data_IF_579268208740
#
_entry.id   IF_579268208740
#
_cell.length_a   1.000
_cell.length_b   1.000
_cell.length_c   1.000
_cell.angle_alpha   90.00
_cell.angle_beta   90.00
_cell.angle_gamma   90.00
#
_symmetry.space_group_name_H-M   'P 1'
#
loop_
_entity.id
_entity.type
_entity.pdbx_description
1 polymer ?
#
# COMPACT_ATOMS: atom_id res chain seq x y z
N UNK A 1 -11.89 17.71 -34.98
CA UNK A 1 -10.56 17.89 -34.98
C UNK A 1 -9.36 18.63 -34.17
N UNK A 2 -9.54 17.53 -32.92
CA UNK A 2 -9.11 18.31 -31.56
C UNK A 2 -8.42 16.98 -30.55
N UNK A 3 -8.59 16.01 -31.74
CA UNK A 3 -8.52 14.72 -30.63
C UNK A 3 -6.97 13.84 -30.89
N UNK A 4 -6.05 14.19 -31.12
CA UNK A 4 -5.21 13.75 -31.81
C UNK A 4 -3.56 14.15 -30.66
N UNK A 5 -3.48 15.80 -30.78
CA UNK A 5 -2.84 16.31 -29.05
C UNK A 5 -2.59 15.71 -27.79
N UNK A 6 -4.02 15.68 -27.72
CA UNK A 6 -4.48 15.14 -26.31
C UNK A 6 -4.01 13.38 -26.03
N UNK A 7 -4.22 12.87 -26.83
CA UNK A 7 -4.18 11.44 -26.96
C UNK A 7 -2.66 11.04 -26.77
N UNK A 8 -1.43 12.39 -27.51
CA UNK A 8 -0.20 11.72 -27.99
C UNK A 8 0.28 12.27 -26.11
N UNK A 9 -0.15 13.47 -25.69
CA UNK A 9 0.11 14.06 -24.32
C UNK A 9 0.23 13.00 -22.97
N UNK A 10 -1.72 12.51 -23.46
CA UNK A 10 -1.62 10.92 -21.92
C UNK A 10 -0.77 9.87 -22.66
N UNK A 11 -0.33 9.47 -23.24
CA UNK A 11 0.52 8.47 -23.46
C UNK A 11 2.09 9.06 -23.12
N UNK A 12 2.12 10.44 -23.55
CA UNK A 12 3.41 10.78 -22.99
C UNK A 12 3.87 10.50 -21.45
N UNK A 13 2.51 11.29 -20.95
CA UNK A 13 2.64 11.10 -19.09
C UNK A 13 2.36 9.55 -19.00
N UNK A 14 1.70 8.70 -19.31
CA UNK A 14 1.49 7.20 -18.78
C UNK A 14 3.01 6.64 -19.06
N UNK A 15 3.44 7.27 -20.13
CA UNK A 15 4.89 6.09 -20.46
C UNK A 15 5.85 7.08 -19.38
N UNK A 16 5.91 8.15 -18.40
CA UNK A 16 7.08 8.60 -17.89
C UNK A 16 6.74 8.13 -16.65
N UNK A 17 5.17 8.23 -16.64
CA UNK A 17 4.79 7.97 -14.92
C UNK A 17 5.09 6.34 -14.76
N UNK A 18 4.96 4.94 -15.68
CA UNK A 18 5.36 3.69 -15.79
C UNK A 18 6.83 3.30 -15.80
N UNK A 19 7.70 4.63 -16.56
CA UNK A 19 9.66 4.47 -16.09
C UNK A 19 9.93 5.12 -14.79
N UNK A 20 9.11 6.25 -14.11
CA UNK A 20 9.27 6.33 -12.96
C UNK A 20 8.66 5.24 -11.92
N UNK A 21 7.78 4.55 -12.22
CA UNK A 21 7.08 3.44 -11.40
C UNK A 21 8.23 2.27 -11.28
N UNK A 22 8.84 2.22 -12.57
CA UNK A 22 9.98 1.16 -12.67
C UNK A 22 11.23 1.52 -12.03
N UNK A 23 11.67 2.13 -12.23
CA UNK A 23 12.87 2.95 -11.33
C UNK A 23 12.09 2.82 -9.65
N UNK A 24 11.58 3.55 -9.63
CA UNK A 24 10.80 3.42 -7.72
C UNK A 24 10.81 1.87 -7.28
N UNK A 25 10.62 0.66 -8.15
CA UNK A 25 10.20 -0.61 -7.72
C UNK A 25 11.92 -0.88 -8.01
N UNK A 26 12.49 -0.71 -8.78
CA UNK A 26 14.08 -1.35 -8.65
C UNK A 26 15.01 -0.31 -6.86
N UNK A 27 14.67 0.18 -7.06
CA UNK A 27 15.19 1.04 -5.70
C UNK A 27 14.66 0.14 -4.60
N UNK A 28 13.17 0.35 -4.17
CA UNK A 28 12.58 -0.32 -3.20
C UNK A 28 13.06 -1.77 -3.12
N UNK A 29 13.26 -2.29 -3.94
CA UNK A 29 13.89 -3.85 -4.11
C UNK A 29 15.47 -3.92 -3.60
N UNK A 30 16.55 -3.06 -4.12
CA UNK A 30 17.52 -2.71 -3.28
C UNK A 30 17.63 -2.72 -2.37
N UNK A 31 16.85 -1.67 -1.77
CA UNK A 31 17.02 -1.28 -0.28
C UNK A 31 16.30 -2.23 0.55
N UNK A 32 14.98 -2.78 0.11
CA UNK A 32 15.06 -4.22 0.64
C UNK A 32 15.73 -5.25 1.08
N UNK A 33 16.69 -5.53 0.18
CA UNK A 33 17.82 -6.50 -0.16
C UNK A 33 19.04 -5.85 0.76
N UNK A 34 19.12 -4.82 0.84
CA UNK A 34 20.15 -4.12 2.13
C UNK A 34 19.42 -3.85 3.24
N UNK A 35 18.22 -4.32 3.80
CA UNK A 35 17.45 -4.40 5.10
C UNK A 35 17.59 -5.74 5.80
N UNK A 36 17.89 -6.81 4.38
CA UNK A 36 17.85 -8.58 4.34
C UNK A 36 19.18 -8.41 5.11
N UNK A 37 20.06 -8.35 5.19
CA UNK A 37 21.30 -8.47 4.66
C UNK A 37 22.06 -7.72 5.83
N UNK A 38 21.21 -6.52 6.75
CA UNK A 38 21.34 -6.38 7.70
C UNK A 38 20.99 -7.01 9.47
N UNK A 39 19.77 -7.60 8.62
CA UNK A 39 19.02 -8.74 9.80
C UNK A 39 19.91 -9.60 10.21
N UNK A 40 20.36 -10.41 8.58
CA UNK A 40 21.50 -11.43 8.45
C UNK A 40 22.74 -11.30 9.32
N UNK A 41 23.07 -10.26 9.21
CA UNK A 41 24.71 -10.09 9.71
C UNK A 41 24.64 -9.30 11.18
N UNK A 42 23.57 -8.72 12.05
CA UNK A 42 23.92 -8.19 13.22
C UNK A 42 23.12 -9.03 13.87
N UNK A 43 22.07 -9.35 13.61
CA UNK A 43 21.15 -10.40 14.54
C UNK A 43 21.39 -11.93 14.55
N UNK A 44 22.01 -12.60 13.63
CA UNK A 44 22.41 -14.18 13.75
C UNK A 44 23.47 -14.20 14.97
N UNK A 45 24.95 -13.33 15.39
CA UNK A 45 25.65 -13.62 16.16
C UNK A 45 24.88 -12.93 17.44
N UNK A 46 23.86 -13.14 18.57
CA UNK A 46 23.39 -13.37 19.24
C UNK A 46 24.25 -12.85 20.98
N UNK A 47 24.07 -11.72 21.01
CA UNK A 47 24.65 -11.21 22.17
C UNK A 47 24.47 -9.62 22.89
N UNK A 48 23.45 -9.31 22.53
CA UNK A 48 22.66 -8.17 23.31
C UNK A 48 21.49 -7.45 23.19
N UNK A 49 20.43 -7.46 24.29
CA UNK A 49 19.29 -7.12 24.01
C UNK A 49 18.79 -5.40 23.57
N UNK A 50 19.87 -4.93 23.28
CA UNK A 50 20.41 -3.41 22.31
C UNK A 50 19.62 -3.81 21.10
N UNK A 51 20.26 -5.28 20.50
CA UNK A 51 19.47 -5.00 18.98
C UNK A 51 18.55 -6.10 19.17
N UNK A 52 17.60 -6.46 19.73
CA UNK A 52 15.87 -6.64 19.70
C UNK A 52 15.30 -4.94 19.16
N UNK A 53 15.61 -4.47 19.32
CA UNK A 53 14.76 -3.21 19.34
C UNK A 53 14.93 -2.67 17.44
N UNK A 54 16.52 -2.88 17.33
CA UNK A 54 16.83 -2.74 15.87
C UNK A 54 16.29 -3.70 15.45
N UNK A 55 16.50 -4.86 15.58
CA UNK A 55 15.34 -6.18 14.54
C UNK A 55 14.27 -5.52 14.33
N UNK A 56 12.89 -5.22 15.48
CA UNK A 56 11.78 -4.90 15.04
C UNK A 56 11.71 -3.74 14.33
N UNK A 57 12.81 -2.77 14.26
CA UNK A 57 12.33 -1.65 13.37
C UNK A 57 13.32 -1.95 11.94
N UNK A 58 13.68 -2.81 11.49
CA UNK A 58 14.16 -3.31 10.44
C UNK A 58 13.38 -4.47 10.29
N UNK A 59 12.56 -5.29 10.62
CA UNK A 59 11.32 -5.58 10.03
C UNK A 59 10.34 -4.71 9.90
N UNK A 60 9.59 -4.15 10.62
CA UNK A 60 8.87 -3.17 10.45
C UNK A 60 9.09 -2.59 9.06
N UNK A 61 10.40 -1.95 8.73
CA UNK A 61 10.49 -1.33 7.60
C UNK A 61 10.81 -2.05 6.17
N UNK A 62 11.22 -3.44 6.55
CA UNK A 62 10.69 -4.09 5.07
C UNK A 62 9.27 -4.83 5.30
N UNK A 63 8.50 -4.58 5.85
CA UNK A 63 7.03 -5.00 6.10
C UNK A 63 6.64 -3.48 5.58
N UNK A 64 6.67 -2.27 5.71
CA UNK A 64 6.48 -0.54 4.67
C UNK A 64 6.50 -0.87 3.42
N UNK A 65 8.07 -1.07 2.99
CA UNK A 65 8.65 -1.59 1.57
C UNK A 65 8.13 -2.41 0.84
N UNK A 66 7.83 -3.86 1.11
CA UNK A 66 6.93 -4.74 0.61
C UNK A 66 5.17 -4.24 0.04
N UNK A 67 4.40 -3.59 1.33
CA UNK A 67 3.53 -2.97 1.29
C UNK A 67 3.46 -1.87 0.02
N UNK A 68 4.30 -1.02 -0.26
CA UNK A 68 4.86 0.08 -1.02
C UNK A 68 4.50 -0.38 -2.76
N UNK A 69 5.81 -2.12 -2.79
CA UNK A 69 5.98 -2.59 -3.90
C UNK A 69 4.89 -3.32 -4.22
N UNK A 70 3.96 -3.50 -3.13
CA UNK A 70 2.77 -4.52 -3.32
C UNK A 70 1.64 -2.93 -3.95
N UNK A 71 1.48 -2.09 -3.76
CA UNK A 71 0.69 -0.88 -4.16
C UNK A 71 1.44 -0.62 -5.39
N UNK A 72 2.01 -0.69 -6.06
CA UNK A 72 2.75 -0.41 -7.15
C UNK A 72 2.40 -1.12 -8.20
N UNK A 73 2.67 -2.44 -7.61
CA UNK A 73 2.36 -3.79 -8.43
C UNK A 73 0.78 -3.92 -9.21
N UNK A 74 0.05 -3.62 -8.34
CA UNK A 74 -1.38 -3.44 -8.34
C UNK A 74 -1.45 -1.84 -9.07
N UNK A 75 -1.02 -1.30 -9.14
CA UNK A 75 -1.00 0.25 -10.06
C UNK A 75 -0.91 -0.17 -11.46
N UNK A 76 -0.08 -0.87 -11.54
CA UNK A 76 0.01 -1.28 -12.63
C UNK A 76 -1.04 -2.50 -13.53
N UNK A 77 -1.04 -3.29 -12.98
CA UNK A 77 -2.10 -4.07 -13.01
C UNK A 77 -3.92 -3.45 -13.31
N UNK A 78 -3.98 -2.53 -13.16
CA UNK A 78 -4.93 -1.66 -12.86
C UNK A 78 -5.28 -0.86 -13.92
N UNK A 79 -4.35 -0.73 -14.91
CA UNK A 79 -4.06 0.43 -16.06
C UNK A 79 -3.93 1.83 -15.99
N UNK A 80 -3.34 1.98 -14.42
CA UNK A 80 -3.04 3.46 -14.09
C UNK A 80 -4.33 4.14 -13.27
N UNK A 81 -5.32 3.89 -13.20
CA UNK A 81 -6.54 3.81 -12.44
C UNK A 81 -6.35 3.06 -10.80
N UNK A 82 -6.71 3.83 -9.88
CA UNK A 82 -6.23 3.01 -8.64
C UNK A 82 -7.72 3.65 -7.96
N UNK A 83 -8.27 2.20 -7.87
CA UNK A 83 -10.10 1.99 -7.09
C UNK A 83 -9.53 2.47 -6.18
N UNK A 84 -11.15 3.46 -5.76
CA UNK A 84 -11.09 3.90 -3.95
C UNK A 84 -10.65 2.91 -3.14
N UNK A 85 -11.40 1.55 -3.68
CA UNK A 85 -11.31 0.67 -2.71
C UNK A 85 -10.12 0.24 -2.17
N UNK A 86 -9.04 0.10 -2.79
CA UNK A 86 -7.95 -0.29 -3.00
C UNK A 86 -6.49 0.83 -2.04
N UNK A 87 -7.08 2.39 -2.39
CA UNK A 87 -6.90 3.09 -1.14
C UNK A 87 -7.42 2.84 0.46
N UNK A 88 -8.67 2.81 0.30
CA UNK A 88 -8.80 2.06 2.11
C UNK A 88 -8.10 0.74 2.52
N UNK A 89 -8.03 -0.24 1.55
CA UNK A 89 -7.21 -1.23 1.66
C UNK A 89 -6.06 -1.04 2.26
N UNK A 90 -5.36 0.20 1.52
CA UNK A 90 -3.89 0.52 2.23
C UNK A 90 -4.26 1.51 3.07
N UNK A 91 -4.82 2.20 3.47
CA UNK A 91 -5.36 2.98 4.94
C UNK A 91 -5.60 1.62 5.98
N UNK A 92 -6.24 0.62 5.73
CA UNK A 92 -6.77 -0.30 6.60
C UNK A 92 -5.15 -1.09 6.88
N UNK A 93 -4.34 -2.02 6.20
CA UNK A 93 -3.01 -2.35 6.11
C UNK A 93 -2.04 -1.16 6.89
N UNK A 94 -2.03 -0.05 6.91
CA UNK A 94 -1.17 0.83 7.44
C UNK A 94 -1.84 0.78 8.89
N UNK A 95 -2.79 1.19 9.41
CA UNK A 95 -3.61 0.93 11.25
C UNK A 95 -3.54 -0.40 11.15
N UNK A 96 -3.21 -1.31 10.95
CA UNK A 96 -3.14 -2.24 11.35
C UNK A 96 -1.67 -3.07 11.56
N UNK A 97 -0.77 -2.54 10.75
CA UNK A 97 0.42 -2.05 11.26
C UNK A 97 1.09 -1.22 12.22
N UNK A 98 0.73 -0.79 12.59
CA UNK A 98 0.60 0.68 13.23
C UNK A 98 0.62 0.17 14.78
N UNK A 99 -1.03 -0.55 14.55
CA UNK A 99 -1.80 -1.47 15.60
C UNK A 99 -0.84 -2.89 16.20
N UNK A 100 0.05 -3.36 15.49
CA UNK A 100 0.92 -4.52 16.00
C UNK A 100 2.20 -3.75 16.30
N UNK A 101 2.74 -2.37 16.41
CA UNK A 101 4.00 -2.22 16.42
C UNK A 101 3.59 -1.22 18.01
N UNK A 102 2.11 -1.17 18.31
CA UNK A 102 2.04 -0.16 19.57
C UNK A 102 2.17 -1.25 20.66
N UNK A 103 3.22 -1.33 21.35
CA UNK A 103 3.77 -1.72 22.32
C UNK A 103 3.16 -0.85 23.97
N UNK A 104 2.78 -0.83 24.26
CA UNK A 104 2.26 -0.26 25.62
C UNK A 104 1.11 0.73 25.64
N UNK A 105 0.36 1.33 24.80
CA UNK A 105 0.04 2.72 24.74
C UNK A 105 -1.77 2.00 24.17
N UNK A 106 -2.61 1.38 25.15
CA UNK A 106 -4.03 0.87 24.81
C UNK A 106 -4.81 1.95 24.31
N UNK A 107 -4.90 3.22 24.44
CA UNK A 107 -5.61 4.43 24.34
C UNK A 107 -5.40 4.22 22.81
N UNK A 108 -4.34 4.63 22.20
CA UNK A 108 -4.32 4.64 20.32
C UNK A 108 -4.64 3.08 20.21
N UNK A 109 -4.45 2.02 20.25
CA UNK A 109 -4.81 0.56 19.91
C UNK A 109 -6.31 1.02 19.35
N UNK A 110 -6.76 1.75 20.79
CA UNK A 110 -8.74 1.43 20.62
C UNK A 110 -8.68 2.65 19.77
N UNK A 111 -8.74 3.93 19.73
CA UNK A 111 -8.35 4.55 18.26
C UNK A 111 -8.06 4.26 17.03
N UNK A 112 -7.36 2.92 16.90
CA UNK A 112 -6.82 2.54 15.74
C UNK A 112 -7.96 1.83 15.13
N UNK A 113 -8.12 0.55 16.44
CA UNK A 113 -9.64 -0.26 16.44
C UNK A 113 -11.13 0.14 15.84
N UNK A 114 -10.69 1.52 15.82
CA UNK A 114 -12.34 2.18 15.88
C UNK A 114 -12.19 2.95 14.45
N UNK A 115 -10.82 3.24 14.07
CA UNK A 115 -10.68 4.00 12.36
C UNK A 115 -10.66 2.70 11.78
N UNK A 116 -10.37 1.39 12.00
CA UNK A 116 -10.07 0.37 11.26
C UNK A 116 -11.66 0.00 10.97
N UNK A 117 -12.90 -0.09 11.71
CA UNK A 117 -13.90 -0.24 11.97
C UNK A 117 -15.11 0.72 10.40
N UNK A 118 -14.49 1.91 10.66
CA UNK A 118 -14.90 2.74 10.21
C UNK A 118 -14.65 2.90 8.98
N UNK A 119 -13.51 2.70 8.65
CA UNK A 119 -12.73 1.86 7.15
C UNK A 119 -13.65 1.21 6.43
N UNK A 120 -13.77 -0.18 7.14
CA UNK A 120 -14.80 -1.38 6.89
C UNK A 120 -16.02 -0.56 6.26
N UNK A 121 -16.92 0.22 7.19
CA UNK A 121 -18.04 0.79 6.79
C UNK A 121 -18.10 1.64 5.90
N UNK A 122 -16.77 2.06 5.04
CA UNK A 122 -17.00 3.01 4.09
C UNK A 122 -16.93 2.42 3.32
N UNK A 123 -15.67 0.73 3.26
CA UNK A 123 -15.97 -0.20 1.87
C UNK A 123 -17.32 -0.84 2.01
N UNK A 124 -17.72 -1.72 2.72
CA UNK A 124 -19.06 -1.80 2.64
C UNK A 124 -19.88 -1.55 1.60
N UNK A 125 -20.09 0.57 2.08
CA UNK A 125 -21.33 0.95 2.00
C UNK A 125 -20.63 1.68 -0.02
N UNK A 126 -19.13 1.61 -0.13
CA UNK A 126 -18.86 1.74 -1.20
C UNK A 126 -19.36 0.56 -2.76
N UNK A 127 -19.16 -0.71 -1.82
CA UNK A 127 -19.86 -2.12 -2.35
C UNK A 127 -21.14 -2.08 -2.51
N UNK A 128 -21.93 -1.50 -1.97
CA UNK A 128 -23.43 -1.68 -2.10
C UNK A 128 -24.02 -0.61 -2.93
N UNK A 129 -23.00 0.66 -2.91
CA UNK A 129 -23.40 1.68 -3.87
C UNK A 129 -23.22 1.20 -5.42
N UNK A 130 -21.46 0.54 -5.90
CA UNK A 130 -21.41 -0.01 -6.77
C UNK A 130 -22.30 -1.02 -7.17
N UNK A 131 -22.58 -1.74 -6.19
CA UNK A 131 -23.84 -2.95 -6.95
C UNK A 131 -25.22 -2.38 -7.28
N UNK A 132 -25.34 -1.06 -6.94
CA UNK A 132 -26.77 -0.48 -6.89
C UNK A 132 -26.69 0.38 -8.41
N UNK A 133 -25.46 0.70 -9.03
CA UNK A 133 -25.35 1.67 -9.81
C UNK A 133 -25.23 0.39 -11.23
N UNK A 134 -25.17 -0.98 -10.75
CA UNK A 134 -24.66 -2.09 -11.46
C UNK A 134 -25.89 -2.73 -12.02
N UNK A 135 -26.95 -2.60 -11.26
CA UNK A 135 -28.34 -3.27 -11.62
C UNK A 135 -29.27 -2.40 -12.20
N UNK A 136 -29.08 -1.00 -12.65
CA UNK A 136 -29.87 -0.12 -13.41
C UNK A 136 -29.42 0.14 -14.32
N UNK A 137 -27.88 -0.52 -14.69
CA UNK A 137 -27.26 -0.71 -16.25
C UNK A 137 -27.83 -1.96 -16.95
N UNK A 138 -28.28 -3.28 -15.98
CA UNK A 138 -28.60 -4.40 -16.60
C UNK A 138 -30.18 -4.10 -17.21
N UNK A 139 -31.12 -3.11 -16.70
CA UNK A 139 -32.86 -2.66 -17.31
C UNK A 139 -32.72 -2.34 -18.15
N UNK A 140 -31.73 -1.93 -18.60
CA UNK A 140 -32.31 -0.73 -20.18
C UNK A 140 -31.47 -1.39 -21.30
N UNK A 141 -31.61 -3.01 -20.98
CA UNK A 141 -31.36 -3.80 -22.36
C UNK A 141 -32.47 -4.67 -22.56
#
# INVERSE_FOLDING_TARGET
MKDNHFLKFEKAISTIVDFLLAVLIIVIVIVMGEGIFNIILHVIPLNNVSEMTLLIEEIATLFILLEVILMLLRYIKEGHHIPVRYLILISITAILRELLLAHGNGENSLLLSISILVLVLVLFLLEKVKAFHKGESKLEK
#
